data_IF_952376955893
#
_entry.id   IF_952376955893
#
_cell.length_a   1.000
_cell.length_b   1.000
_cell.length_c   1.000
_cell.angle_alpha   90.00
_cell.angle_beta   90.00
_cell.angle_gamma   90.00
#
_symmetry.space_group_name_H-M   'P 1'
#
loop_
_entity.id
_entity.type
_entity.pdbx_description
1 polymer ?
#
# COMPACT_ATOMS: atom_id res chain seq x y z
N UNK A 1 19.31 -4.65 -0.56
CA UNK A 1 17.88 -5.02 -0.99
C UNK A 1 17.25 -3.22 -1.82
N UNK A 2 17.44 -3.47 -2.63
CA UNK A 2 17.24 -1.80 -3.65
C UNK A 2 15.56 -1.80 -3.84
N UNK A 3 15.68 -0.82 -3.02
CA UNK A 3 14.11 -0.47 -2.76
C UNK A 3 13.64 0.14 -3.62
N UNK A 4 13.33 -0.28 -5.22
CA UNK A 4 12.80 -0.42 -6.64
C UNK A 4 11.22 -0.11 -6.11
N UNK A 5 10.97 1.17 -5.60
CA UNK A 5 9.42 1.44 -5.13
C UNK A 5 8.67 1.19 -6.26
N UNK A 6 7.60 0.33 -6.14
CA UNK A 6 6.98 0.14 -7.43
C UNK A 6 6.16 1.07 -8.15
N UNK A 7 6.02 0.97 -9.43
CA UNK A 7 5.40 1.95 -10.34
C UNK A 7 3.98 2.03 -9.95
N UNK A 8 3.49 2.93 -9.49
CA UNK A 8 2.18 3.74 -9.29
C UNK A 8 1.48 2.92 -10.63
N UNK A 9 0.60 1.92 -10.40
CA UNK A 9 -0.80 1.44 -11.51
C UNK A 9 -1.28 2.63 -12.44
N UNK A 10 -1.50 4.05 -11.45
CA UNK A 10 -2.01 5.10 -12.30
C UNK A 10 -1.44 5.68 -13.06
N UNK A 11 -0.42 6.24 -12.60
CA UNK A 11 0.38 7.48 -13.31
C UNK A 11 1.60 6.73 -13.83
N UNK A 12 2.47 5.76 -13.32
CA UNK A 12 3.58 5.19 -13.86
C UNK A 12 5.03 5.62 -12.60
N UNK A 13 4.56 6.79 -12.03
CA UNK A 13 5.51 6.65 -11.10
C UNK A 13 5.99 6.04 -9.66
N UNK A 14 6.94 6.33 -9.82
CA UNK A 14 7.70 5.33 -8.15
C UNK A 14 6.85 6.09 -7.37
N UNK A 15 7.00 4.75 -6.86
CA UNK A 15 6.14 5.26 -5.44
C UNK A 15 7.20 4.89 -3.83
N UNK A 16 6.92 5.55 -2.42
CA UNK A 16 7.43 5.79 -1.64
C UNK A 16 6.64 4.69 -0.51
N UNK A 17 7.49 4.51 -0.09
CA UNK A 17 6.91 3.42 0.92
C UNK A 17 6.34 4.58 2.26
N UNK A 18 5.47 4.32 2.75
CA UNK A 18 4.68 5.45 3.60
C UNK A 18 4.40 4.98 4.88
N UNK A 19 4.56 3.62 5.63
CA UNK A 19 4.59 2.99 6.60
C UNK A 19 3.44 2.09 6.70
N UNK A 20 3.20 1.38 8.04
CA UNK A 20 2.01 0.26 8.23
C UNK A 20 1.02 0.85 8.64
N UNK A 21 -0.32 0.35 8.50
CA UNK A 21 -1.43 0.75 8.98
C UNK A 21 -2.27 -0.68 9.44
N UNK A 22 -2.16 -0.99 10.83
CA UNK A 22 -2.75 -1.85 11.18
C UNK A 22 -4.25 -2.03 10.69
N UNK A 23 -4.90 -3.24 9.92
CA UNK A 23 -5.86 -3.17 9.62
C UNK A 23 -6.65 -4.54 9.38
N UNK A 24 -7.87 -4.80 9.61
CA UNK A 24 -8.90 -5.71 9.92
C UNK A 24 -8.84 -6.69 8.44
N UNK A 25 -8.45 -7.98 8.07
CA UNK A 25 -8.57 -8.18 7.34
C UNK A 25 -9.86 -9.13 7.10
N UNK A 26 -11.15 -8.59 6.28
CA UNK A 26 -12.37 -9.44 6.01
C UNK A 26 -12.02 -10.70 5.39
N UNK A 27 -11.25 -11.44 4.83
CA UNK A 27 -11.07 -12.87 5.06
C UNK A 27 -11.24 -13.73 5.79
N UNK A 28 -10.08 -13.27 7.03
CA UNK A 28 -9.90 -13.97 8.31
C UNK A 28 -10.39 -13.57 9.65
N UNK A 29 -10.50 -12.24 9.28
CA UNK A 29 -10.95 -11.47 11.00
C UNK A 29 -9.62 -11.26 11.59
N UNK A 30 -8.46 -10.91 10.88
CA UNK A 30 -7.05 -11.14 11.90
C UNK A 30 -6.76 -9.48 11.25
N UNK A 31 -6.38 -9.22 13.01
CA UNK A 31 -5.48 -7.83 12.21
C UNK A 31 -4.26 -8.15 12.24
N UNK A 32 -4.00 -7.42 10.69
CA UNK A 32 -2.26 -7.47 10.49
C UNK A 32 -1.95 -6.20 9.66
N UNK A 33 -0.78 -5.83 9.70
CA UNK A 33 -0.27 -5.03 8.91
C UNK A 33 -0.39 -4.65 7.57
N UNK A 34 -1.09 -3.13 7.01
CA UNK A 34 -1.20 -3.23 5.51
C UNK A 34 0.60 -2.27 5.57
N UNK A 35 1.29 -2.72 4.16
CA UNK A 35 1.96 -1.65 4.00
C UNK A 35 2.23 -1.02 2.67
N UNK A 36 1.78 0.42 3.29
CA UNK A 36 1.17 2.09 2.57
C UNK A 36 2.50 1.96 1.76
N UNK A 37 1.72 2.43 0.56
CA UNK A 37 2.49 2.52 -1.30
C UNK A 37 1.54 4.28 -1.11
N UNK A 38 2.78 5.61 -1.61
CA UNK A 38 2.34 6.79 -2.14
C UNK A 38 3.32 6.80 -3.50
N UNK A 39 2.61 7.91 -4.16
CA UNK A 39 3.34 8.34 -5.53
C UNK A 39 3.33 9.61 -5.54
N UNK A 40 4.04 10.66 -5.53
CA UNK A 40 3.71 12.42 -6.40
C UNK A 40 2.64 12.42 -6.99
N UNK A 41 1.67 11.69 -7.57
CA UNK A 41 0.05 12.29 -7.90
C UNK A 41 -0.58 11.83 -6.82
N UNK A 42 -0.46 11.46 -5.64
CA UNK A 42 -1.07 11.42 -4.53
C UNK A 42 -2.24 10.68 -4.81
N UNK A 43 -1.83 9.27 -5.18
CA UNK A 43 -2.25 8.30 -5.01
C UNK A 43 -1.97 7.09 -4.11
N UNK A 44 -3.00 6.40 -3.12
CA UNK A 44 -2.54 6.12 -1.97
C UNK A 44 -2.78 4.49 -2.64
N UNK A 45 -1.86 3.62 -2.12
CA UNK A 45 -1.82 1.95 -2.65
C UNK A 45 -1.74 1.30 -1.11
N UNK A 46 -2.02 0.09 -1.62
CA UNK A 46 -1.25 -0.93 0.11
C UNK A 46 -1.79 -2.35 -0.85
N UNK A 47 -0.75 -2.70 0.50
CA UNK A 47 -1.16 -4.37 0.22
C UNK A 47 -0.75 -5.18 1.80
N UNK A 48 -1.04 -6.70 2.01
CA UNK A 48 -0.61 -7.05 3.28
C UNK A 48 0.65 -7.22 3.40
N UNK A 49 1.35 -6.72 4.18
CA UNK A 49 2.66 -6.84 5.05
C UNK A 49 3.12 -8.41 5.02
N UNK A 50 2.42 -9.20 5.56
CA UNK A 50 2.84 -10.59 5.59
C UNK A 50 2.51 -11.42 3.81
N UNK A 51 2.20 -10.52 2.90
CA UNK A 51 1.80 -11.04 2.01
C UNK A 51 2.32 -9.95 1.03
N UNK A 52 3.90 -9.81 0.52
CA UNK A 52 4.68 -9.15 -0.40
C UNK A 52 4.00 -9.07 -1.63
N UNK A 53 4.27 -10.09 -1.92
CA UNK A 53 3.98 -10.86 -3.69
C UNK A 53 2.82 -10.81 -4.03
N UNK A 54 1.51 -10.53 -3.07
CA UNK A 54 0.45 -10.21 -3.78
C UNK A 54 0.43 -8.59 -4.22
N UNK A 55 -0.47 -8.71 -5.11
CA UNK A 55 -1.08 -7.31 -5.87
C UNK A 55 -1.88 -6.13 -5.02
N UNK A 56 -0.79 -5.22 -5.55
CA UNK A 56 -1.19 -3.82 -4.83
C UNK A 56 -2.82 -3.26 -4.88
N UNK A 57 -3.48 -3.21 -3.57
CA UNK A 57 -5.02 -2.81 -4.02
C UNK A 57 -5.26 -1.60 -3.45
N UNK A 58 -6.23 -0.50 -4.24
CA UNK A 58 -6.36 1.14 -3.97
C UNK A 58 -6.83 1.15 -2.71
N UNK A 59 -5.95 2.33 -2.18
CA UNK A 59 -6.54 2.46 -0.42
C UNK A 59 -7.79 3.17 -0.60
N UNK A 60 -8.86 2.55 0.42
CA UNK A 60 -10.33 2.61 0.48
C UNK A 60 -10.12 3.97 1.13
N UNK A 61 -9.47 4.80 2.00
CA UNK A 61 -9.49 6.25 2.61
C UNK A 61 -8.14 6.75 2.35
N UNK A 62 -7.87 6.91 1.27
CA UNK A 62 -6.44 7.90 0.81
C UNK A 62 -6.70 9.49 1.72
N UNK A 63 -7.60 9.37 2.02
CA UNK A 63 -7.93 11.10 2.70
C UNK A 63 -6.98 10.74 4.36
N UNK A 64 -7.02 9.60 4.52
CA UNK A 64 -6.24 9.78 6.08
C UNK A 64 -4.22 9.52 6.12
N UNK A 65 -3.97 9.68 4.62
CA UNK A 65 -2.28 9.73 4.45
C UNK A 65 -1.92 10.86 3.32
N UNK A 66 -2.93 11.51 3.25
CA UNK A 66 -2.19 12.84 2.10
C UNK A 66 -1.43 13.72 3.05
#
# INVERSE_FOLDING_TARGET
MTNGGAACPECSQTMNFGGFVLSKRAGDGQRVCRSLWKCAGRHVWWRWADRPDEALEACQVPELFR
#
